data_IF_687716095346
#
_entry.id   IF_687716095346
#
_cell.length_a   1.000
_cell.length_b   1.000
_cell.length_c   1.000
_cell.angle_alpha   90.00
_cell.angle_beta   90.00
_cell.angle_gamma   90.00
#
_symmetry.space_group_name_H-M   'P 1'
#
loop_
_entity.id
_entity.type
_entity.pdbx_description
1 polymer ?
#
# COMPACT_ATOMS: atom_id res chain seq x y z
N UNK A 1 19.98 15.59 8.47
CA UNK A 1 19.84 14.51 8.69
C UNK A 1 17.98 14.39 9.24
N UNK A 2 17.31 15.07 8.20
CA UNK A 2 15.65 15.48 8.60
C UNK A 2 14.99 14.23 8.76
N UNK A 3 14.91 12.92 7.74
CA UNK A 3 14.48 11.49 7.95
C UNK A 3 14.71 10.92 9.47
N UNK A 4 15.78 10.30 9.74
CA UNK A 4 16.70 10.23 10.59
C UNK A 4 15.84 10.71 12.19
N UNK A 5 15.96 11.96 11.59
CA UNK A 5 15.17 12.75 12.92
C UNK A 5 14.01 12.04 13.47
N UNK A 6 13.08 11.80 12.31
CA UNK A 6 11.84 11.43 12.84
C UNK A 6 11.60 9.95 13.86
N UNK A 7 12.69 9.02 13.23
CA UNK A 7 12.81 8.03 13.71
C UNK A 7 13.48 8.28 15.42
N UNK A 8 14.42 9.14 15.69
CA UNK A 8 14.86 9.89 17.26
C UNK A 8 13.19 10.27 17.80
N UNK A 9 12.71 10.99 17.03
CA UNK A 9 11.47 11.46 18.11
C UNK A 9 10.22 10.43 18.36
N UNK A 10 9.81 9.64 17.09
CA UNK A 10 9.25 8.32 17.21
C UNK A 10 9.72 7.06 16.90
N UNK A 11 9.88 6.38 17.61
CA UNK A 11 10.69 5.10 17.53
C UNK A 11 9.93 3.13 16.38
N UNK A 12 9.50 4.04 15.51
CA UNK A 12 8.24 3.63 14.81
C UNK A 12 8.94 3.70 13.02
N UNK A 13 9.29 2.25 12.92
CA UNK A 13 10.06 2.46 11.32
C UNK A 13 9.16 1.73 10.63
N UNK A 14 8.30 1.88 9.41
CA UNK A 14 7.86 0.57 8.63
C UNK A 14 8.90 0.45 7.39
N UNK A 15 8.47 -0.85 6.70
CA UNK A 15 9.27 -1.08 5.73
C UNK A 15 9.02 -0.64 4.06
N UNK A 16 10.03 -0.45 3.76
CA UNK A 16 9.84 0.52 2.74
C UNK A 16 10.07 -0.01 1.06
N UNK A 17 10.32 0.40 0.69
CA UNK A 17 10.03 -0.27 -1.45
C UNK A 17 8.50 -0.78 -1.28
N UNK A 18 7.71 0.24 -0.70
CA UNK A 18 6.15 -0.11 -1.13
C UNK A 18 5.97 -1.17 -0.63
N UNK A 19 6.51 -2.31 0.12
CA UNK A 19 6.02 -3.12 1.22
C UNK A 19 4.73 -3.29 1.96
N UNK A 20 4.84 -1.92 2.88
CA UNK A 20 3.73 -1.33 3.55
C UNK A 20 2.20 -1.15 2.76
N UNK A 21 2.62 -0.59 1.67
CA UNK A 21 1.53 -0.21 0.85
C UNK A 21 0.76 -1.56 0.43
N UNK A 22 1.46 -2.54 -0.05
CA UNK A 22 1.46 -3.78 -0.66
C UNK A 22 0.66 -4.37 0.43
N UNK A 23 0.75 -4.37 1.46
CA UNK A 23 0.12 -5.01 2.83
C UNK A 23 -1.24 -4.66 3.19
N UNK A 24 -1.06 -2.87 3.17
CA UNK A 24 -2.27 -2.48 3.46
C UNK A 24 -3.21 -2.90 2.32
N UNK A 25 -3.31 -2.59 0.64
CA UNK A 25 -3.49 -3.14 -0.23
C UNK A 25 -4.63 -4.74 0.05
N UNK A 26 -3.64 -5.71 0.19
CA UNK A 26 -4.27 -7.29 0.75
C UNK A 26 -4.72 -6.91 1.89
N UNK A 27 -4.81 -6.36 3.07
CA UNK A 27 -5.63 -5.94 4.45
C UNK A 27 -7.02 -5.31 3.70
N UNK A 28 -6.96 -4.63 3.07
CA UNK A 28 -8.30 -3.98 2.55
C UNK A 28 -9.16 -4.68 1.32
N UNK A 29 -8.13 -5.47 0.58
CA UNK A 29 -8.72 -6.64 -0.15
C UNK A 29 -9.61 -6.95 0.76
N UNK A 30 -9.47 -8.28 1.55
CA UNK A 30 -9.56 -8.87 2.51
C UNK A 30 -10.66 -8.46 3.44
N UNK A 31 -10.55 -7.17 3.50
CA UNK A 31 -11.72 -6.73 4.60
C UNK A 31 -12.95 -6.65 3.20
N UNK A 32 -12.63 -5.81 1.85
CA UNK A 32 -13.66 -6.23 1.00
C UNK A 32 -14.67 -7.39 1.03
N UNK A 33 -13.57 -8.22 0.80
CA UNK A 33 -14.19 -9.26 0.47
C UNK A 33 -15.15 -9.76 1.74
N UNK A 34 -15.24 -9.41 3.27
CA UNK A 34 -16.26 -9.76 4.39
C UNK A 34 -17.14 -8.75 4.28
N UNK A 35 -17.45 -7.71 3.50
CA UNK A 35 -18.30 -6.69 3.63
C UNK A 35 -19.06 -7.06 2.34
N UNK A 36 -20.52 -6.85 2.62
CA UNK A 36 -21.91 -7.07 2.08
C UNK A 36 -22.14 -6.01 1.19
N UNK A 37 -22.76 -5.66 0.19
CA UNK A 37 -23.84 -4.82 -0.68
C UNK A 37 -22.42 -3.76 -0.69
N UNK A 38 -23.22 -2.38 -1.18
CA UNK A 38 -22.64 -1.06 -1.80
C UNK A 38 -21.10 -0.85 -0.93
N UNK A 39 -21.25 -1.14 0.29
CA UNK A 39 -20.21 -0.67 1.38
C UNK A 39 -18.87 -1.43 1.20
N UNK A 40 -18.61 -2.26 0.63
CA UNK A 40 -17.51 -3.18 0.43
C UNK A 40 -16.51 -1.97 -1.25
N UNK A 41 -16.93 -1.81 -1.93
CA UNK A 41 -16.55 -0.90 -2.95
C UNK A 41 -15.56 0.33 -2.61
N UNK A 42 -15.97 0.88 -1.72
CA UNK A 42 -14.67 1.66 -1.39
C UNK A 42 -13.33 1.00 -0.98
N UNK A 43 -13.66 0.27 0.11
CA UNK A 43 -12.64 -0.86 0.46
C UNK A 43 -11.49 -1.42 -0.60
N UNK A 44 -12.09 -1.86 -1.91
CA UNK A 44 -11.82 -2.18 -3.06
C UNK A 44 -10.78 -1.35 -4.44
N UNK A 45 -11.88 0.23 -3.75
CA UNK A 45 -11.06 1.10 -4.41
C UNK A 45 -9.65 1.51 -4.06
N UNK A 46 -9.56 1.62 -2.63
CA UNK A 46 -8.78 1.96 -1.85
C UNK A 46 -7.90 0.55 -1.53
N UNK A 47 -7.74 -0.34 -1.59
CA UNK A 47 -6.71 -1.33 -2.21
C UNK A 47 -6.12 -0.73 -3.37
N UNK A 48 -6.38 -1.01 -4.42
CA UNK A 48 -6.12 -0.57 -5.48
C UNK A 48 -5.25 0.69 -5.64
N UNK A 49 -5.83 2.26 -4.98
CA UNK A 49 -4.98 2.85 -4.82
C UNK A 49 -3.87 2.72 -4.36
N UNK A 50 -3.78 1.93 -3.08
CA UNK A 50 -2.47 1.69 -2.58
C UNK A 50 -1.33 1.14 -3.70
N UNK A 51 -2.02 0.65 -4.26
CA UNK A 51 -0.77 -0.29 -4.98
C UNK A 51 -0.33 0.25 -6.43
N UNK A 52 -0.84 1.69 -6.90
CA UNK A 52 -0.14 2.88 -8.02
C UNK A 52 1.21 3.08 -7.67
N UNK A 53 1.90 3.01 -6.30
CA UNK A 53 3.11 3.14 -6.36
C UNK A 53 4.33 2.22 -6.39
N UNK A 54 3.71 0.90 -6.58
CA UNK A 54 4.60 -0.45 -6.67
C UNK A 54 4.56 -0.36 -7.93
N UNK A 55 3.18 0.02 -8.71
CA UNK A 55 2.83 0.03 -10.68
C UNK A 55 3.73 1.05 -10.96
N UNK A 56 4.23 2.32 -10.22
CA UNK A 56 5.25 3.31 -10.84
C UNK A 56 6.51 2.76 -10.77
N UNK A 57 7.21 2.40 -9.22
CA UNK A 57 7.95 1.90 -9.11
C UNK A 57 8.72 0.97 -10.14
N UNK A 58 8.05 -0.15 -10.55
CA UNK A 58 8.61 -1.25 -10.97
C UNK A 58 8.53 -0.69 -12.83
N UNK A 59 7.51 0.25 -12.93
CA UNK A 59 7.77 0.61 -14.76
C UNK A 59 8.89 1.44 -14.30
N UNK A 60 9.30 2.53 -13.74
CA UNK A 60 10.73 3.39 -13.39
C UNK A 60 12.16 2.23 -13.66
N UNK A 61 11.45 0.89 -13.13
CA UNK A 61 12.44 -0.28 -12.95
C UNK A 61 12.76 -0.96 -14.47
N UNK A 62 11.85 -0.68 -15.84
CA UNK A 62 11.56 -1.54 -16.90
C UNK A 62 10.71 -2.38 -16.33
N UNK A 63 10.16 -3.20 -15.23
CA UNK A 63 9.68 -4.29 -15.11
C UNK A 63 8.15 -3.93 -15.21
N UNK A 64 7.80 -4.67 -15.94
CA UNK A 64 6.08 -4.74 -16.16
C UNK A 64 5.23 -5.67 -15.13
N UNK A 65 4.45 -4.47 -14.46
CA UNK A 65 3.90 -5.75 -13.42
C UNK A 65 2.57 -6.36 -13.58
N UNK A 66 2.24 -7.46 -13.07
CA UNK A 66 0.65 -7.90 -13.29
C UNK A 66 0.28 -8.09 -11.77
N UNK A 67 -0.69 -7.56 -11.85
CA UNK A 67 -1.29 -7.75 -10.26
C UNK A 67 -3.20 -7.58 -10.68
#
# INVERSE_FOLDING_TARGET
MSVARNIRENPKLLPGGDATELTVSAALNQKCSSIEGIEKWPYGAAAIAFEAMSKTLAQNCGVNIVI
#
